data_IF_378832052570
#
_entry.id   IF_378832052570
#
_cell.length_a   1.000
_cell.length_b   1.000
_cell.length_c   1.000
_cell.angle_alpha   90.00
_cell.angle_beta   90.00
_cell.angle_gamma   90.00
#
_symmetry.space_group_name_H-M   'P 1'
#
loop_
_entity.id
_entity.type
_entity.pdbx_description
1 polymer ?
#
# COMPACT_ATOMS: atom_id res chain seq x y z
N UNK A 1 22.33 3.52 0.38
CA UNK A 1 21.90 3.84 1.21
C UNK A 1 22.89 4.42 2.20
N UNK A 2 22.26 6.26 2.89
CA UNK A 2 22.66 6.55 3.84
C UNK A 2 22.75 6.37 4.74
N UNK A 3 23.24 7.08 5.46
CA UNK A 3 23.98 7.04 6.94
C UNK A 3 22.56 6.84 7.62
N UNK A 4 21.40 7.85 7.48
CA UNK A 4 20.31 8.04 8.15
C UNK A 4 19.26 6.99 7.75
N UNK A 5 19.52 5.75 7.19
CA UNK A 5 19.08 4.88 6.59
C UNK A 5 17.82 4.65 5.09
N UNK A 6 18.16 6.57 4.59
CA UNK A 6 17.13 6.85 3.15
C UNK A 6 18.27 6.21 2.22
N UNK A 7 17.19 5.58 0.93
CA UNK A 7 17.91 4.97 0.02
C UNK A 7 18.46 6.17 -1.79
N UNK A 8 19.67 6.05 -1.72
CA UNK A 8 20.39 6.56 -2.29
C UNK A 8 19.08 7.12 -4.03
N UNK A 9 19.00 8.41 -4.44
CA UNK A 9 18.60 8.72 -6.00
C UNK A 9 19.47 7.74 -7.04
N UNK A 10 18.67 7.40 -7.95
CA UNK A 10 18.35 6.60 -9.25
C UNK A 10 19.94 7.31 -10.02
N UNK A 11 19.94 8.75 -9.64
CA UNK A 11 20.80 9.16 -10.62
C UNK A 11 22.47 8.92 -10.19
N UNK A 12 22.14 8.65 -8.53
CA UNK A 12 23.85 8.52 -7.70
C UNK A 12 23.91 6.79 -8.02
N UNK A 13 22.81 6.24 -7.98
CA UNK A 13 23.23 4.55 -7.79
C UNK A 13 23.69 3.85 -9.23
N UNK A 14 23.08 4.77 -10.38
CA UNK A 14 23.01 4.32 -11.72
C UNK A 14 22.15 3.09 -12.30
N UNK A 15 21.53 2.77 -11.37
CA UNK A 15 20.25 1.69 -11.46
C UNK A 15 19.67 1.81 -12.60
N UNK A 16 19.05 0.97 -13.44
CA UNK A 16 17.93 0.79 -13.97
C UNK A 16 16.50 1.36 -13.05
N UNK A 17 15.40 1.90 -13.54
CA UNK A 17 14.18 2.02 -12.93
C UNK A 17 13.76 0.57 -11.93
N UNK A 18 13.70 0.03 -12.46
CA UNK A 18 12.97 -1.90 -12.07
C UNK A 18 14.25 -2.25 -10.68
N UNK A 19 15.16 -1.94 -10.75
CA UNK A 19 15.64 -2.48 -9.75
C UNK A 19 16.46 -1.26 -8.80
N UNK A 20 16.24 -0.19 -8.99
CA UNK A 20 16.02 0.74 -7.89
C UNK A 20 14.30 0.50 -6.91
N UNK A 21 13.14 0.52 -7.65
CA UNK A 21 12.33 0.22 -7.32
C UNK A 21 12.69 -1.10 -6.47
N UNK A 22 12.58 -1.80 -6.39
CA UNK A 22 13.23 -3.49 -6.06
C UNK A 22 13.96 -3.07 -4.56
N UNK A 23 14.53 -1.95 -4.99
CA UNK A 23 15.73 -2.11 -3.97
C UNK A 23 15.50 -0.99 -2.62
N UNK A 24 14.44 -0.23 -3.30
CA UNK A 24 14.40 1.06 -2.16
C UNK A 24 12.37 -0.28 -1.19
N UNK A 25 12.04 -0.91 -1.92
CA UNK A 25 10.85 -1.68 -1.22
C UNK A 25 11.80 -2.56 -0.35
N UNK A 26 12.81 -3.36 -0.99
CA UNK A 26 13.69 -4.28 0.15
C UNK A 26 14.63 -3.26 1.03
N UNK A 27 14.65 -2.40 0.93
CA UNK A 27 15.26 -1.77 2.34
C UNK A 27 13.81 -1.04 3.34
N UNK A 28 12.96 -0.42 2.66
CA UNK A 28 11.94 -0.32 3.38
C UNK A 28 11.51 -1.60 3.85
N UNK A 29 11.47 -2.79 3.83
CA UNK A 29 11.33 -4.48 4.20
C UNK A 29 12.26 -4.63 5.28
N UNK A 30 13.55 -4.37 5.33
CA UNK A 30 14.42 -4.78 6.36
C UNK A 30 14.38 -3.27 7.28
N UNK A 31 14.15 -2.38 7.28
CA UNK A 31 13.78 -1.35 8.40
C UNK A 31 12.81 -1.81 9.37
N UNK A 32 11.57 -2.30 8.52
CA UNK A 32 10.75 -2.98 9.09
C UNK A 32 10.87 -4.02 9.77
N UNK A 33 11.74 -5.20 9.37
CA UNK A 33 11.77 -6.20 10.26
C UNK A 33 13.02 -5.79 11.25
N UNK A 34 13.91 -4.85 10.98
CA UNK A 34 14.77 -4.19 12.02
C UNK A 34 15.96 -4.72 12.31
N UNK A 35 16.63 -4.82 10.46
CA UNK A 35 17.47 -5.72 9.85
C UNK A 35 19.01 -4.11 9.87
N UNK A 36 18.36 -2.81 10.05
CA UNK A 36 18.80 -2.08 9.91
C UNK A 36 19.28 -1.22 11.40
N UNK A 37 19.46 -1.73 12.44
CA UNK A 37 19.98 -1.00 13.81
C UNK A 37 20.53 0.33 14.06
N UNK A 38 21.52 0.51 12.75
CA UNK A 38 22.81 1.12 13.02
C UNK A 38 22.42 2.33 11.80
N UNK A 39 21.26 2.21 11.05
CA UNK A 39 21.09 3.30 9.92
C UNK A 39 19.89 3.65 10.05
N UNK A 40 19.25 4.34 10.78
CA UNK A 40 17.94 4.70 11.38
C UNK A 40 17.94 6.27 11.98
N UNK A 41 17.05 6.57 12.19
CA UNK A 41 16.94 8.14 12.40
C UNK A 41 16.45 7.77 14.03
N UNK A 42 17.02 8.83 15.31
CA UNK A 42 17.02 8.38 16.52
C UNK A 42 15.67 8.54 16.84
N UNK A 43 14.90 9.34 16.29
CA UNK A 43 13.34 9.43 17.08
C UNK A 43 12.77 8.56 15.95
N UNK A 44 13.08 7.08 15.71
CA UNK A 44 12.31 6.10 14.84
C UNK A 44 11.47 5.34 16.11
N UNK A 45 10.46 5.49 16.09
CA UNK A 45 9.54 4.29 17.40
C UNK A 45 9.47 3.48 16.80
N UNK A 46 10.76 2.41 17.36
CA UNK A 46 10.91 1.36 17.16
C UNK A 46 9.75 0.27 18.44
N UNK A 47 9.02 1.00 18.97
CA UNK A 47 7.76 0.07 20.03
C UNK A 47 6.76 -0.39 19.71
N UNK A 48 5.96 0.56 18.99
CA UNK A 48 4.56 -0.18 18.34
C UNK A 48 5.10 -0.96 17.44
N UNK A 49 5.96 -1.50 16.37
CA UNK A 49 5.94 -2.70 15.39
C UNK A 49 6.40 -3.72 16.02
N UNK A 50 7.01 -3.99 17.23
CA UNK A 50 8.03 -4.81 17.65
C UNK A 50 7.85 -6.37 18.24
N UNK A 51 6.25 -6.50 17.94
CA UNK A 51 6.34 -7.87 19.21
C UNK A 51 6.17 -9.13 18.30
N UNK A 52 6.67 -9.13 17.20
CA UNK A 52 6.90 -10.24 16.39
C UNK A 52 7.82 -10.15 15.17
N UNK A 53 8.28 -10.54 14.93
CA UNK A 53 8.92 -11.04 13.18
C UNK A 53 8.66 -11.06 12.10
N UNK A 54 8.68 -9.64 11.63
CA UNK A 54 7.93 -9.90 10.07
C UNK A 54 8.81 -10.19 9.21
N UNK A 55 8.37 -10.73 8.14
CA UNK A 55 9.07 -10.79 7.11
C UNK A 55 7.88 -11.10 5.92
N UNK A 56 8.33 -10.74 4.70
CA UNK A 56 7.75 -10.76 2.99
C UNK A 56 8.31 -11.72 2.37
N UNK A 57 7.28 -12.46 1.79
CA UNK A 57 7.37 -13.25 0.60
C UNK A 57 8.31 -12.94 -0.82
N UNK A 58 7.93 -11.69 -0.98
CA UNK A 58 8.64 -10.93 -1.81
C UNK A 58 8.39 -9.12 -2.07
N UNK A 59 9.60 -8.28 -2.97
CA UNK A 59 9.66 -7.00 -2.36
C UNK A 59 8.41 -6.16 -2.82
N UNK A 60 7.07 -7.18 -3.33
CA UNK A 60 5.57 -6.20 -3.12
C UNK A 60 4.88 -6.61 -2.69
N UNK A 61 5.04 -7.54 -1.30
CA UNK A 61 4.53 -7.96 -0.52
C UNK A 61 3.40 -6.97 0.44
N UNK A 62 4.27 -6.07 0.83
CA UNK A 62 4.00 -4.84 1.76
C UNK A 62 3.02 -4.52 1.04
N UNK A 63 3.05 -3.98 -0.23
CA UNK A 63 1.70 -3.20 -0.99
C UNK A 63 0.91 -3.70 -1.65
N UNK A 64 0.60 -5.25 -1.76
CA UNK A 64 -0.63 -5.97 -1.98
C UNK A 64 -1.61 -5.54 -0.74
N UNK A 65 -3.08 -5.00 -1.18
CA UNK A 65 -4.24 -5.02 -0.50
C UNK A 65 -4.53 -6.55 -0.64
N UNK A 66 -4.65 -6.66 0.51
CA UNK A 66 -4.94 -8.20 1.22
C UNK A 66 -6.84 -7.70 1.78
N UNK A 67 -7.77 -8.53 0.66
CA UNK A 67 -9.05 -8.22 1.55
C UNK A 67 -9.27 -9.30 2.68
N UNK A 68 -9.33 -8.37 3.92
CA UNK A 68 -10.02 -9.57 4.72
C UNK A 68 -11.63 -9.47 4.69
N UNK A 69 -12.24 -10.89 4.55
CA UNK A 69 -13.67 -10.31 4.94
C UNK A 69 -13.87 -11.39 5.65
N UNK A 70 -14.25 -10.46 6.88
CA UNK A 70 -15.01 -11.01 8.27
C UNK A 70 -15.86 -11.44 8.38
N UNK A 71 -16.44 -12.42 8.89
CA UNK A 71 -17.62 -13.15 9.03
C UNK A 71 -18.14 -12.50 9.49
N UNK A 72 -19.32 -12.00 9.14
CA UNK A 72 -20.38 -10.77 9.80
C UNK A 72 -20.29 -9.31 9.29
N UNK A 73 -18.79 -9.20 8.63
CA UNK A 73 -19.05 -7.92 8.46
C UNK A 73 -19.98 -7.73 6.73
N UNK A 74 -20.64 -7.00 6.77
CA UNK A 74 -21.77 -6.76 5.60
C UNK A 74 -21.20 -5.29 4.74
N UNK A 75 -20.81 -5.54 3.31
CA UNK A 75 -20.42 -4.64 2.78
C UNK A 75 -21.73 -4.34 1.81
N UNK A 76 -22.31 -2.76 1.59
CA UNK A 76 -22.91 -2.45 0.79
C UNK A 76 -22.77 -2.20 -0.91
N UNK A 77 -23.02 -2.86 -1.53
CA UNK A 77 -22.58 -3.04 -2.67
C UNK A 77 -23.53 -2.24 -3.23
N UNK A 78 -23.69 -0.64 -3.69
CA UNK A 78 -23.95 0.24 -4.07
C UNK A 78 -24.62 0.06 -5.43
N UNK A 79 -25.73 -0.96 -6.03
CA UNK A 79 -25.61 -1.59 -7.33
C UNK A 79 -26.45 -0.18 -7.80
N UNK A 80 -25.90 1.10 -8.71
CA UNK A 80 -26.43 1.75 -9.80
C UNK A 80 -27.20 0.97 -10.71
N UNK A 81 -28.15 1.32 -10.72
CA UNK A 81 -29.34 0.49 -11.32
C UNK A 81 -28.99 1.25 -12.86
N UNK A 82 -28.71 0.76 -13.84
CA UNK A 82 -28.19 1.78 -14.75
C UNK A 82 -29.45 1.95 -15.61
N UNK A 83 -30.48 1.25 -15.67
CA UNK A 83 -32.07 1.72 -15.93
C UNK A 83 -32.86 2.94 -15.16
N UNK A 84 -32.52 3.02 -13.77
CA UNK A 84 -32.97 3.88 -12.91
C UNK A 84 -33.26 5.50 -14.05
N UNK A 85 -32.52 5.62 -14.54
CA UNK A 85 -31.99 6.77 -15.42
C UNK A 85 -33.22 6.73 -16.35
N UNK A 86 -33.72 5.49 -16.98
CA UNK A 86 -34.38 5.24 -18.21
C UNK A 86 -36.27 5.62 -17.49
N UNK A 87 -35.89 5.01 -16.28
CA UNK A 87 -37.63 5.32 -15.98
C UNK A 87 -37.86 6.68 -15.08
N UNK A 88 -37.15 7.26 -15.10
CA UNK A 88 -37.07 8.50 -14.67
C UNK A 88 -37.87 9.99 -16.20
N UNK A 89 -36.82 9.42 -17.25
CA UNK A 89 -37.17 10.18 -18.57
C UNK A 89 -38.48 9.93 -18.53
N UNK A 90 -39.43 8.50 -18.49
CA UNK A 90 -40.36 8.38 -18.93
C UNK A 90 -41.64 8.81 -18.00
N UNK A 91 -41.28 9.36 -17.12
CA UNK A 91 -42.11 9.75 -16.25
C UNK A 91 -42.57 11.30 -16.36
N UNK A 92 -41.16 12.47 -16.72
CA UNK A 92 -41.04 13.75 -17.26
C UNK A 92 -42.01 13.93 -18.61
N UNK A 93 -42.03 12.79 -19.53
CA UNK A 93 -42.24 12.82 -20.68
C UNK A 93 -43.87 12.38 -20.59
N UNK A 94 -44.66 11.47 -19.69
CA UNK A 94 -46.05 11.22 -19.45
C UNK A 94 -46.43 12.44 -18.32
N UNK A 95 -45.84 13.23 -18.02
CA UNK A 95 -46.39 14.71 -17.21
C UNK A 95 -46.15 15.65 -18.30
N UNK A 96 -46.19 15.81 -18.98
CA UNK A 96 -46.16 17.31 -20.21
C UNK A 96 -46.80 17.21 -21.53
#
# INVERSE_FOLDING_TARGET
MRLDGTVLPRELTGLCLEQQQRLERCVMEAHWSGLFPDRTIPEFDRSGYKRFNRHWDDDSAMFRLEYKMQPGSWFYIKRYNPRAALYKKREEVASG
#
